data_IF_083676572909
#
_entry.id   IF_083676572909
#
_cell.length_a   1.000
_cell.length_b   1.000
_cell.length_c   1.000
_cell.angle_alpha   90.00
_cell.angle_beta   90.00
_cell.angle_gamma   90.00
#
_symmetry.space_group_name_H-M   'P 1'
#
loop_
_entity.id
_entity.type
_entity.pdbx_description
1 polymer ?
#
# COMPACT_ATOMS: atom_id res chain seq x y z
N UNK A 1 26.39 -18.69 -3.21
CA UNK A 1 25.57 -18.46 -1.38
C UNK A 1 26.60 -17.87 -0.98
N UNK A 2 26.86 -15.84 -1.16
CA UNK A 2 27.88 -15.22 -0.46
C UNK A 2 27.36 -14.16 0.28
N UNK A 3 26.03 -13.94 -0.43
CA UNK A 3 24.98 -12.68 -0.24
C UNK A 3 23.85 -13.01 1.33
N UNK A 4 23.79 -14.38 1.47
CA UNK A 4 23.15 -14.52 2.53
C UNK A 4 23.28 -14.00 3.53
N UNK A 5 22.74 -13.57 4.68
CA UNK A 5 23.34 -12.92 5.65
C UNK A 5 22.24 -13.30 6.79
N UNK A 6 21.46 -13.90 6.57
CA UNK A 6 20.54 -14.31 8.08
C UNK A 6 19.38 -15.27 7.47
N UNK A 7 18.84 -16.33 8.04
CA UNK A 7 17.78 -17.32 7.72
C UNK A 7 17.03 -16.82 8.70
N UNK A 8 15.98 -16.76 9.18
CA UNK A 8 15.25 -16.62 10.35
C UNK A 8 13.36 -17.13 10.02
N UNK A 9 13.07 -18.43 10.71
CA UNK A 9 11.63 -18.70 10.47
C UNK A 9 10.93 -17.70 11.64
N UNK A 10 9.50 -16.93 10.40
CA UNK A 10 8.49 -16.36 10.74
C UNK A 10 7.10 -17.00 11.53
N UNK A 11 7.31 -18.49 10.96
CA UNK A 11 5.68 -18.96 11.10
C UNK A 11 5.98 -20.40 10.69
N UNK A 12 4.71 -21.09 10.40
CA UNK A 12 4.52 -22.20 9.74
C UNK A 12 5.45 -22.78 9.06
N UNK A 13 4.53 -21.97 7.73
CA UNK A 13 5.27 -22.30 6.55
C UNK A 13 5.98 -21.36 5.69
N UNK A 14 6.39 -20.08 6.58
CA UNK A 14 7.40 -18.56 6.19
C UNK A 14 8.77 -18.70 6.81
N UNK A 15 9.39 -18.30 6.22
CA UNK A 15 10.85 -17.99 6.55
C UNK A 15 11.15 -16.69 5.77
N UNK A 16 11.40 -15.66 6.46
CA UNK A 16 12.61 -14.77 5.76
C UNK A 16 14.01 -14.83 5.78
N UNK A 17 14.52 -14.76 4.85
CA UNK A 17 15.52 -14.41 4.07
C UNK A 17 16.28 -13.06 4.16
N UNK A 18 17.15 -12.89 4.64
CA UNK A 18 18.23 -11.33 4.44
C UNK A 18 19.04 -11.76 4.10
N UNK A 19 19.25 -11.06 2.99
CA UNK A 19 20.20 -10.78 1.72
C UNK A 19 20.69 -9.38 2.14
N UNK A 20 21.89 -9.37 1.71
CA UNK A 20 23.06 -8.12 1.56
C UNK A 20 22.91 -7.31 0.73
N UNK A 21 22.30 -7.92 -0.84
CA UNK A 21 22.31 -6.58 -2.15
C UNK A 21 20.68 -7.07 -2.69
N UNK A 22 20.34 -5.87 -3.43
CA UNK A 22 19.30 -6.23 -3.60
C UNK A 22 18.93 -6.98 -5.22
N UNK A 23 20.25 -6.93 -6.04
CA UNK A 23 20.66 -7.92 -6.70
C UNK A 23 20.16 -9.79 -6.15
N UNK A 24 20.31 -9.87 -5.33
CA UNK A 24 20.80 -11.08 -4.57
C UNK A 24 19.15 -11.40 -4.32
N UNK A 25 18.65 -10.39 -4.32
CA UNK A 25 16.96 -10.71 -3.67
C UNK A 25 15.90 -10.96 -4.29
N UNK A 26 16.55 -10.34 -5.76
CA UNK A 26 15.60 -10.71 -6.85
C UNK A 26 16.01 -11.71 -7.71
N UNK A 27 17.42 -11.96 -7.68
CA UNK A 27 17.60 -13.80 -8.13
C UNK A 27 17.07 -14.94 -7.80
N UNK A 28 16.86 -14.34 -6.12
CA UNK A 28 16.04 -15.11 -4.85
C UNK A 28 15.30 -16.10 -5.92
N UNK A 29 14.22 -14.49 -6.15
CA UNK A 29 12.37 -14.36 -6.49
C UNK A 29 12.23 -15.39 -7.61
N UNK A 30 13.28 -14.61 -8.45
CA UNK A 30 13.63 -15.39 -10.09
C UNK A 30 14.14 -17.18 -10.05
N UNK A 31 14.20 -17.47 -8.80
CA UNK A 31 15.03 -19.10 -8.70
C UNK A 31 14.01 -19.79 -9.03
N UNK A 32 14.16 -20.78 -10.06
CA UNK A 32 13.44 -21.82 -11.21
C UNK A 32 13.15 -23.14 -9.69
N UNK A 33 14.17 -23.24 -8.68
CA UNK A 33 14.70 -23.96 -7.75
C UNK A 33 13.70 -23.96 -6.30
N UNK A 34 12.94 -23.00 -6.43
CA UNK A 34 11.65 -22.85 -5.20
C UNK A 34 10.59 -22.91 -6.00
N UNK A 35 10.42 -22.61 -7.34
CA UNK A 35 9.14 -23.28 -8.08
C UNK A 35 8.86 -24.71 -8.65
N UNK A 36 10.25 -25.42 -8.50
CA UNK A 36 10.28 -26.83 -8.51
C UNK A 36 9.72 -27.45 -7.09
N UNK A 37 9.73 -26.68 -6.10
CA UNK A 37 9.23 -27.05 -4.85
C UNK A 37 7.92 -26.59 -3.90
N UNK A 38 7.37 -25.96 -5.23
CA UNK A 38 5.89 -24.91 -4.53
C UNK A 38 6.40 -23.92 -3.35
N UNK A 39 7.40 -23.62 -3.73
CA UNK A 39 7.49 -22.46 -2.94
C UNK A 39 7.75 -21.15 -3.13
N UNK A 40 7.20 -20.46 -2.41
CA UNK A 40 6.78 -18.70 -3.20
C UNK A 40 7.54 -17.88 -2.51
N UNK A 41 8.74 -17.23 -2.90
CA UNK A 41 9.53 -16.31 -2.72
C UNK A 41 8.71 -15.04 -3.16
N UNK A 42 8.89 -14.22 -2.33
CA UNK A 42 8.97 -12.69 -2.87
C UNK A 42 9.65 -11.66 -2.11
N UNK A 43 10.05 -10.63 -2.48
CA UNK A 43 10.19 -8.99 -1.95
C UNK A 43 9.66 -8.62 -0.84
N UNK A 44 9.28 -8.31 0.69
CA UNK A 44 8.32 -7.94 1.28
C UNK A 44 7.78 -6.66 0.59
N UNK A 45 6.39 -5.82 0.68
CA UNK A 45 6.06 -4.97 -0.31
C UNK A 45 6.76 -3.87 0.26
N UNK A 46 6.63 -3.70 2.11
CA UNK A 46 7.30 -2.71 2.54
C UNK A 46 8.97 -2.55 2.18
N UNK A 47 9.50 -3.55 1.07
CA UNK A 47 11.21 -3.06 0.76
C UNK A 47 11.03 -2.50 -0.21
N UNK A 48 10.31 -2.50 -1.41
CA UNK A 48 9.81 -2.69 -2.42
C UNK A 48 8.88 -1.36 -2.74
N UNK A 49 8.01 -0.64 -1.57
CA UNK A 49 7.31 0.63 -1.77
C UNK A 49 6.86 0.97 -0.47
N UNK A 50 6.52 2.33 -0.69
CA UNK A 50 5.84 3.54 0.28
C UNK A 50 4.91 3.88 0.07
N UNK A 51 3.95 3.92 1.07
CA UNK A 51 2.78 4.71 1.15
C UNK A 51 2.57 6.32 1.92
N UNK A 52 2.00 6.92 1.06
CA UNK A 52 2.01 8.39 1.51
C UNK A 52 -0.03 8.24 1.55
N UNK A 53 -0.48 9.32 2.09
CA UNK A 53 -1.58 9.73 2.27
C UNK A 53 -1.74 11.47 2.25
N UNK A 54 -2.79 11.38 1.23
CA UNK A 54 -2.92 13.08 0.75
C UNK A 54 -4.50 13.40 1.17
N UNK A 55 -4.91 14.28 1.78
CA UNK A 55 -6.33 14.94 2.58
C UNK A 55 -7.20 15.73 1.02
N UNK A 56 -7.74 16.26 1.19
CA UNK A 56 -8.79 16.64 0.76
C UNK A 56 -8.96 16.76 -1.14
N UNK A 57 -9.07 15.76 -1.66
CA UNK A 57 -9.04 15.28 -2.98
C UNK A 57 -10.64 15.26 -2.95
N UNK A 58 -10.88 16.35 -4.34
CA UNK A 58 -12.23 15.69 -4.77
C UNK A 58 -12.78 14.72 -4.82
N UNK A 59 -13.98 14.27 -4.82
CA UNK A 59 -14.68 12.29 -5.00
C UNK A 59 -14.87 12.49 -6.13
N UNK A 60 -14.95 13.39 -7.66
CA UNK A 60 -15.57 13.51 -8.39
C UNK A 60 -14.14 12.95 -9.39
N UNK A 61 -12.47 13.26 -8.78
CA UNK A 61 -11.73 12.66 -9.09
C UNK A 61 -11.73 11.06 -8.87
N UNK A 62 -11.53 10.28 -10.68
CA UNK A 62 -11.22 8.58 -10.03
C UNK A 62 -9.61 8.58 -10.24
N UNK A 63 -9.48 7.28 -9.31
CA UNK A 63 -7.94 6.90 -9.21
C UNK A 63 -7.45 7.32 -10.93
N UNK A 64 -7.37 6.78 -11.85
CA UNK A 64 -6.64 6.91 -13.01
C UNK A 64 -6.52 8.21 -13.15
N UNK A 65 -7.74 9.09 -13.28
CA UNK A 65 -7.37 10.38 -13.79
C UNK A 65 -6.52 11.59 -12.63
N UNK A 66 -6.39 11.08 -11.12
CA UNK A 66 -5.28 11.19 -10.09
C UNK A 66 -3.98 10.46 -10.75
N UNK A 67 -3.73 9.47 -10.57
CA UNK A 67 -2.58 8.68 -11.33
C UNK A 67 -2.21 9.72 -12.54
N UNK A 68 -2.29 9.96 -13.17
CA UNK A 68 -2.17 10.65 -14.45
C UNK A 68 -1.59 12.13 -14.18
N UNK A 69 -2.52 12.69 -13.39
CA UNK A 69 -2.06 14.54 -13.35
C UNK A 69 -1.54 14.67 -12.03
N UNK A 70 -0.94 13.51 -11.22
CA UNK A 70 -0.11 13.67 -9.47
C UNK A 70 1.60 13.65 -10.53
N UNK A 71 2.02 15.06 -10.17
CA UNK A 71 3.68 14.77 -9.73
C UNK A 71 4.42 15.31 -8.85
N UNK A 72 5.26 14.12 -8.75
CA UNK A 72 6.11 13.93 -7.47
C UNK A 72 7.55 14.01 -8.42
N UNK A 73 8.58 14.16 -7.70
CA UNK A 73 10.10 13.74 -7.65
C UNK A 73 10.32 12.31 -7.73
N UNK A 74 9.28 11.42 -6.77
CA UNK A 74 9.30 10.18 -6.25
C UNK A 74 8.34 9.51 -7.35
N UNK A 75 8.98 8.36 -8.83
CA UNK A 75 7.99 7.84 -9.20
C UNK A 75 7.00 7.23 -8.27
N UNK A 76 5.66 7.55 -8.90
CA UNK A 76 4.40 6.82 -7.89
C UNK A 76 4.23 5.46 -8.74
N UNK A 77 3.58 4.37 -8.24
CA UNK A 77 3.32 3.31 -8.99
C UNK A 77 1.56 3.01 -8.68
N UNK A 78 1.02 3.65 -7.91
CA UNK A 78 -0.43 3.35 -7.58
C UNK A 78 -1.20 4.61 -6.99
N UNK A 79 -2.25 4.91 -6.84
CA UNK A 79 -3.42 5.85 -6.42
C UNK A 79 -4.43 4.98 -5.75
N UNK A 80 -4.90 4.94 -4.66
CA UNK A 80 -6.30 4.29 -3.92
C UNK A 80 -7.14 5.06 -2.93
N UNK A 81 -7.91 5.78 -3.60
CA UNK A 81 -8.78 6.29 -2.59
C UNK A 81 -9.43 5.39 -1.02
N UNK A 82 -9.67 6.35 -0.29
CA UNK A 82 -9.60 5.24 1.12
C UNK A 82 -11.12 5.57 1.39
N UNK A 83 -11.77 4.64 1.98
CA UNK A 83 -13.24 4.77 2.20
C UNK A 83 -13.61 5.00 3.92
N UNK A 84 -14.57 5.46 3.86
CA UNK A 84 -14.79 6.11 5.38
C UNK A 84 -15.91 5.16 6.09
N UNK A 85 -15.95 4.41 7.14
CA UNK A 85 -16.98 3.89 7.73
C UNK A 85 -18.15 4.44 7.98
N UNK A 86 -19.11 4.44 7.69
CA UNK A 86 -20.43 4.92 7.77
C UNK A 86 -21.31 4.46 8.40
N UNK A 87 -21.67 4.59 9.70
CA UNK A 87 -22.54 4.06 10.44
C UNK A 87 -24.33 4.36 10.58
N UNK A 88 -25.30 3.39 9.86
CA UNK A 88 -26.45 4.31 9.58
C UNK A 88 -27.14 4.16 10.73
N UNK A 89 -27.27 4.97 11.79
CA UNK A 89 -28.44 5.16 12.80
C UNK A 89 -29.75 5.68 12.67
N UNK A 90 -30.82 4.51 12.03
CA UNK A 90 -31.86 4.79 11.37
C UNK A 90 -32.45 5.49 12.98
N UNK A 91 -33.37 6.47 13.21
CA UNK A 91 -34.08 7.02 14.43
C UNK A 91 -35.11 5.88 14.73
N UNK A 92 -35.59 5.33 13.90
CA UNK A 92 -36.82 4.20 14.34
C UNK A 92 -36.00 3.27 14.51
N UNK A 93 -34.81 2.67 14.94
CA UNK A 93 -34.35 1.39 14.74
C UNK A 93 -33.61 1.31 16.35
N UNK A 94 -35.01 1.56 17.36
CA UNK A 94 -34.87 1.09 18.48
C UNK A 94 -35.61 0.04 18.93
N UNK A 95 -35.76 -1.18 18.13
CA UNK A 95 -35.77 -2.35 18.71
C UNK A 95 -34.98 -2.78 18.98
N UNK A 96 -34.85 -3.38 20.81
CA UNK A 96 -33.70 -3.96 21.11
C UNK A 96 -33.48 -5.06 20.84
N UNK A 97 -32.00 -4.94 19.97
CA UNK A 97 -31.87 -6.09 19.13
C UNK A 97 -31.04 -6.04 18.32
N UNK A 98 -31.31 -4.82 17.39
CA UNK A 98 -31.00 -4.34 16.47
C UNK A 98 -29.30 -4.22 15.62
N UNK A 99 -28.40 -4.50 15.53
CA UNK A 99 -26.74 -4.10 15.08
C UNK A 99 -27.24 -3.58 14.02
N UNK A 100 -26.55 -1.88 14.07
CA UNK A 100 -26.07 -0.73 12.94
C UNK A 100 -26.23 -1.16 12.13
N UNK A 101 -26.70 -1.18 10.42
CA UNK A 101 -25.90 -1.21 9.57
C UNK A 101 -24.27 -0.76 9.24
N UNK A 102 -23.27 -1.53 8.84
CA UNK A 102 -22.15 -0.82 8.49
C UNK A 102 -21.92 -0.79 7.21
N UNK A 103 -22.00 0.51 6.72
CA UNK A 103 -21.49 0.82 5.06
C UNK A 103 -20.08 1.55 5.00
N UNK A 104 -19.86 1.91 3.78
CA UNK A 104 -18.41 2.57 3.07
C UNK A 104 -18.55 2.93 2.43
N UNK A 105 -18.32 4.52 2.78
CA UNK A 105 -18.31 5.48 1.42
C UNK A 105 -16.87 6.01 0.81
N UNK A 106 -16.50 6.44 -0.12
CA UNK A 106 -15.52 7.11 -0.52
C UNK A 106 -15.06 8.39 0.40
N UNK A 107 -14.26 8.74 0.94
CA UNK A 107 -13.41 9.58 1.50
C UNK A 107 -12.85 10.83 0.74
N UNK A 108 -12.38 12.00 1.25
CA UNK A 108 -11.24 12.49 0.43
C UNK A 108 -10.07 12.67 0.59
N UNK A 109 -9.85 11.42 1.09
CA UNK A 109 -8.63 10.91 1.11
C UNK A 109 -8.26 9.72 0.59
N UNK A 110 -6.83 10.09 -0.16
CA UNK A 110 -6.34 9.49 -0.95
C UNK A 110 -4.41 8.81 -0.63
N UNK A 111 -4.81 7.62 -0.88
CA UNK A 111 -3.56 6.83 -0.49
C UNK A 111 -2.45 7.29 -1.76
N UNK A 112 -1.38 7.17 -1.87
CA UNK A 112 -0.40 7.04 -3.30
C UNK A 112 0.92 6.12 -2.63
N UNK A 113 1.24 5.45 -3.54
CA UNK A 113 2.20 4.40 -3.53
C UNK A 113 3.41 4.52 -4.27
N UNK A 114 4.23 4.97 -3.68
CA UNK A 114 5.85 5.56 -4.00
C UNK A 114 6.50 4.52 -4.80
N UNK A 115 7.57 4.40 -5.33
CA UNK A 115 8.24 2.79 -5.98
C UNK A 115 9.62 3.43 -4.51
N UNK A 116 9.91 2.13 -4.35
CA UNK A 116 11.47 1.84 -3.88
C UNK A 116 11.05 2.24 -1.96
N UNK A 117 12.17 2.60 -1.31
CA UNK A 117 12.43 3.02 0.07
C UNK A 117 11.77 4.44 0.65
N UNK A 118 11.39 5.36 -0.28
CA UNK A 118 11.81 6.87 -0.04
C UNK A 118 10.13 7.17 -0.08
N UNK A 119 9.75 8.66 0.28
CA UNK A 119 8.63 9.34 0.03
C UNK A 119 8.96 10.61 0.01
N UNK A 120 7.75 11.41 -0.61
CA UNK A 120 8.11 12.50 -1.18
C UNK A 120 7.43 13.21 0.00
N UNK A 121 7.56 14.62 0.18
CA UNK A 121 7.19 15.49 1.75
C UNK A 121 6.12 16.27 1.14
N UNK A 122 5.91 16.37 -0.62
CA UNK A 122 4.47 16.77 -1.17
C UNK A 122 4.48 16.09 -2.29
N UNK A 123 3.59 16.43 -3.21
CA UNK A 123 2.88 15.90 -4.35
C UNK A 123 2.56 17.48 -4.98
N UNK A 124 1.79 17.51 -6.27
CA UNK A 124 1.08 18.47 -6.91
C UNK A 124 0.46 17.50 -7.60
N UNK A 125 -0.86 17.63 -7.52
CA UNK A 125 -2.14 17.43 -7.87
C UNK A 125 -3.17 18.39 -8.78
N UNK A 126 -2.84 18.60 -10.08
CA UNK A 126 -3.94 19.87 -10.87
C UNK A 126 -3.13 20.75 -10.41
N UNK A 127 -2.08 20.85 -10.65
CA UNK A 127 -1.05 22.52 -10.30
C UNK A 127 -1.57 22.65 -8.40
N UNK A 128 -2.55 21.73 -7.68
CA UNK A 128 -2.38 22.06 -6.54
C UNK A 128 -1.16 20.75 -5.63
N UNK A 129 -0.65 21.63 -4.45
CA UNK A 129 0.63 21.11 -3.68
C UNK A 129 -0.33 20.47 -2.09
N UNK A 130 0.39 19.14 -2.31
CA UNK A 130 -0.46 18.34 -1.15
C UNK A 130 0.55 18.16 -0.73
N UNK A 131 0.86 17.67 0.89
CA UNK A 131 1.49 17.53 2.08
C UNK A 131 1.09 16.48 2.10
N UNK A 132 2.22 15.29 2.23
CA UNK A 132 2.03 13.63 2.65
C UNK A 132 2.33 13.26 4.16
N UNK A 133 1.03 12.70 4.18
CA UNK A 133 1.51 11.69 5.66
C UNK A 133 1.87 10.41 5.97
N UNK A 134 2.89 10.05 5.97
CA UNK A 134 3.13 8.65 6.15
C UNK A 134 2.63 7.65 6.91
N UNK A 135 2.12 7.04 5.88
CA UNK A 135 1.32 5.66 6.29
C UNK A 135 2.29 4.61 6.62
N UNK A 136 2.57 3.69 7.71
CA UNK A 136 3.00 2.54 7.85
C UNK A 136 2.51 1.21 7.31
#
# INVERSE_FOLDING_TARGET
MKDVMEIKKVGYSKVSIFLKTRKAANDLVSDPRLKERDLIAFISPSRISRKGIIRNVPLDLANEMILENISSPIKITSVKRLNRRVTDVQPHDKEEGSSPAINYSPSYTVMIIFEGQKISKSVALLRQLHCLTLHF
#
